data_IF_650727020105
#
_entry.id   IF_650727020105
#
_cell.length_a   1.000
_cell.length_b   1.000
_cell.length_c   1.000
_cell.angle_alpha   90.00
_cell.angle_beta   90.00
_cell.angle_gamma   90.00
#
_symmetry.space_group_name_H-M   'P 1'
#
loop_
_entity.id
_entity.type
_entity.pdbx_description
1 polymer ?
#
# COMPACT_ATOMS: atom_id res chain seq x y z
N UNK A 1 -10.92 -2.22 2.12
CA UNK A 1 -10.53 -3.43 1.62
C UNK A 1 -9.46 -3.63 0.44
N UNK A 2 -8.68 -4.14 1.32
CA UNK A 2 -7.28 -4.26 0.05
C UNK A 2 -6.96 -5.51 -0.50
N UNK A 3 -7.98 -5.72 -1.77
CA UNK A 3 -7.86 -7.39 -2.12
C UNK A 3 -6.37 -7.76 -2.08
N UNK A 4 -5.18 -7.11 -2.53
CA UNK A 4 -4.08 -7.86 -2.35
C UNK A 4 -3.29 -8.48 -1.17
N UNK A 5 -3.93 -7.73 0.09
CA UNK A 5 -3.42 -8.42 1.41
C UNK A 5 -4.15 -9.78 1.54
N UNK A 6 -5.55 -9.71 0.99
CA UNK A 6 -6.17 -11.11 1.22
C UNK A 6 -5.54 -11.81 0.64
N UNK A 7 -5.73 -11.24 -0.55
CA UNK A 7 -5.23 -12.86 -1.63
C UNK A 7 -3.76 -13.07 -1.13
N UNK A 8 -2.50 -12.32 -0.43
CA UNK A 8 -1.97 -12.89 0.30
C UNK A 8 -1.82 -13.61 2.01
N UNK A 9 -2.73 -13.22 2.48
CA UNK A 9 -2.72 -14.06 3.53
C UNK A 9 -3.54 -15.15 3.11
N UNK A 10 -4.21 -15.54 2.09
CA UNK A 10 -4.68 -17.13 1.85
C UNK A 10 -4.21 -17.81 1.14
N UNK A 11 -3.03 -17.30 -0.02
CA UNK A 11 -2.27 -17.86 -1.00
C UNK A 11 -0.85 -17.58 -0.73
N UNK A 12 -0.03 -16.68 -0.35
CA UNK A 12 1.24 -16.78 0.07
C UNK A 12 1.98 -17.52 0.78
N UNK A 13 1.46 -18.27 2.11
CA UNK A 13 1.89 -19.53 2.38
C UNK A 13 2.40 -20.29 1.54
N UNK A 14 1.37 -20.97 0.39
CA UNK A 14 1.81 -22.13 -0.64
C UNK A 14 2.50 -21.76 -1.45
N UNK A 15 2.56 -20.68 -2.09
CA UNK A 15 3.17 -19.58 -3.10
C UNK A 15 4.88 -19.79 -2.37
N UNK A 16 4.42 -19.04 -1.34
CA UNK A 16 6.53 -19.08 -0.49
C UNK A 16 7.04 -20.18 -0.30
N UNK A 17 6.04 -21.42 0.41
CA UNK A 17 6.89 -22.74 0.22
C UNK A 17 7.26 -23.14 -1.30
N UNK A 18 6.50 -23.11 -2.15
CA UNK A 18 6.60 -23.78 -3.63
C UNK A 18 7.88 -22.74 -4.45
N UNK A 19 7.90 -21.59 -4.30
CA UNK A 19 8.32 -20.86 -4.95
C UNK A 19 9.35 -19.97 -4.33
N UNK A 20 9.52 -19.76 -2.60
CA UNK A 20 10.09 -18.71 -2.14
C UNK A 20 11.82 -18.96 -2.11
N UNK A 21 12.42 -19.90 -2.19
CA UNK A 21 13.73 -20.00 -2.90
C UNK A 21 14.29 -19.94 -3.68
N UNK A 22 13.50 -19.57 -5.40
CA UNK A 22 13.75 -19.21 -6.30
C UNK A 22 13.10 -17.46 -6.43
N UNK A 23 12.75 -17.39 -5.69
CA UNK A 23 11.77 -15.70 -5.60
C UNK A 23 12.93 -14.45 -5.12
N UNK A 24 13.39 -13.58 -5.55
CA UNK A 24 14.30 -12.27 -5.47
C UNK A 24 13.37 -11.92 -3.99
N UNK A 25 14.43 -11.45 -3.21
CA UNK A 25 14.50 -11.49 -1.69
C UNK A 25 13.80 -10.18 -1.61
N UNK A 26 13.27 -8.93 -2.61
CA UNK A 26 13.15 -7.70 -2.74
C UNK A 26 11.20 -8.29 -2.49
N UNK A 27 10.67 -9.06 -3.08
CA UNK A 27 9.37 -9.89 -3.62
C UNK A 27 9.06 -10.27 -2.02
N UNK A 28 9.44 -11.62 -1.61
CA UNK A 28 9.60 -11.87 -0.30
C UNK A 28 9.62 -11.10 0.77
N UNK A 29 10.08 -9.80 1.00
CA UNK A 29 10.44 -8.89 1.78
C UNK A 29 8.70 -8.12 1.73
N UNK A 30 8.27 -7.88 0.10
CA UNK A 30 7.52 -6.93 0.14
C UNK A 30 6.55 -7.87 0.36
N UNK A 31 5.85 -8.52 0.08
CA UNK A 31 5.10 -9.56 0.79
C UNK A 31 4.63 -9.84 2.26
N UNK A 32 5.91 -9.72 3.08
CA UNK A 32 5.81 -10.00 4.14
C UNK A 32 5.93 -8.57 4.90
N UNK A 33 5.93 -7.35 3.95
CA UNK A 33 5.63 -6.14 4.68
C UNK A 33 4.11 -5.81 4.67
N UNK A 34 3.17 -6.47 3.33
CA UNK A 34 1.88 -6.23 3.26
C UNK A 34 1.47 -6.93 4.11
N UNK A 35 1.52 -8.40 4.37
CA UNK A 35 0.91 -8.88 5.34
C UNK A 35 1.21 -8.70 6.97
N UNK A 36 2.14 -7.98 7.32
CA UNK A 36 2.30 -7.42 8.37
C UNK A 36 1.80 -6.01 8.40
N UNK A 37 1.06 -5.44 7.68
CA UNK A 37 0.56 -4.22 7.50
C UNK A 37 -0.02 -3.80 8.43
N UNK A 38 -0.41 -2.55 9.31
CA UNK A 38 -1.83 -2.21 10.07
C UNK A 38 -1.42 -3.13 10.98
N UNK A 39 -0.86 -4.05 11.78
CA UNK A 39 -0.55 -5.17 12.67
C UNK A 39 0.20 -4.38 13.98
N UNK A 40 0.19 -5.08 15.04
CA UNK A 40 1.16 -4.65 16.03
C UNK A 40 2.78 -4.32 15.53
N UNK A 41 2.80 -5.19 14.51
CA UNK A 41 4.14 -5.75 13.86
C UNK A 41 4.91 -4.26 13.57
N UNK A 42 3.91 -3.07 13.07
CA UNK A 42 4.82 -2.12 13.27
C UNK A 42 4.11 -0.80 13.83
N UNK A 43 4.42 -1.69 15.37
CA UNK A 43 3.12 -0.73 16.47
C UNK A 43 2.01 0.23 16.61
N UNK A 44 2.15 0.71 17.63
CA UNK A 44 0.33 1.33 17.67
C UNK A 44 0.60 3.06 17.66
N UNK A 45 -0.13 3.71 17.20
CA UNK A 45 0.11 5.23 17.30
C UNK A 45 -1.47 5.53 18.19
N UNK A 46 -1.66 6.14 19.59
CA UNK A 46 -2.51 6.94 20.17
C UNK A 46 -2.39 8.00 19.52
N UNK A 47 -3.43 8.98 18.97
CA UNK A 47 -3.87 10.78 19.49
C UNK A 47 -4.52 10.74 20.17
N UNK A 48 -5.37 12.24 20.48
CA UNK A 48 -6.37 12.81 21.33
C UNK A 48 -6.99 13.74 20.07
N UNK A 49 -8.09 13.62 20.28
CA UNK A 49 -8.98 15.04 19.34
C UNK A 49 -9.02 16.07 20.42
N UNK A 50 -8.63 17.24 20.09
CA UNK A 50 -8.25 18.17 20.78
C UNK A 50 -9.38 18.74 21.62
N UNK A 51 -10.84 19.00 20.06
CA UNK A 51 -12.17 19.12 20.51
C UNK A 51 -13.07 18.53 20.86
N UNK A 52 -12.94 17.26 21.29
CA UNK A 52 -13.65 16.22 21.85
C UNK A 52 -12.74 15.31 23.10
N UNK A 53 -11.52 15.25 23.27
CA UNK A 53 -10.98 14.14 24.04
C UNK A 53 -10.91 12.98 23.52
N UNK A 54 -11.37 12.85 22.46
CA UNK A 54 -11.70 11.37 22.15
C UNK A 54 -10.09 11.05 21.78
N UNK A 55 -9.64 9.57 22.65
CA UNK A 55 -8.59 8.75 22.08
C UNK A 55 -8.68 8.16 20.70
N UNK A 56 -7.75 7.68 20.02
CA UNK A 56 -7.70 7.13 18.75
C UNK A 56 -6.42 6.22 18.94
N UNK A 57 -6.55 4.91 18.58
CA UNK A 57 -5.74 4.00 18.47
C UNK A 57 -5.74 3.67 17.13
N UNK A 58 -4.91 3.24 16.34
CA UNK A 58 -4.09 2.85 15.41
C UNK A 58 -3.14 1.94 14.56
N UNK A 59 -2.72 0.87 14.66
CA UNK A 59 -1.66 0.20 14.13
C UNK A 59 -0.70 1.23 13.09
N UNK A 60 0.70 1.29 12.82
CA UNK A 60 1.11 1.66 11.95
C UNK A 60 1.11 1.36 10.97
N UNK A 61 1.64 2.12 9.70
CA UNK A 61 1.26 1.21 8.01
C UNK A 61 3.30 0.41 7.79
N UNK A 62 3.25 -0.14 7.79
CA UNK A 62 4.26 -0.85 7.09
C UNK A 62 5.58 0.12 6.37
N UNK A 63 5.01 1.12 5.58
CA UNK A 63 6.25 2.11 4.92
C UNK A 63 6.45 1.45 3.57
N UNK A 64 6.27 0.37 2.96
CA UNK A 64 6.86 -0.05 1.67
C UNK A 64 5.97 0.27 0.41
N UNK A 65 6.80 1.14 -0.50
CA UNK A 65 6.31 1.55 -1.52
C UNK A 65 5.27 0.93 -2.48
N UNK A 66 5.11 -0.42 -2.49
CA UNK A 66 4.40 -1.50 -3.28
C UNK A 66 3.35 -1.78 -2.45
N UNK A 67 2.82 -1.72 -1.38
CA UNK A 67 2.40 -2.00 0.35
C UNK A 67 1.10 -0.90 -0.67
N UNK A 68 -0.41 -1.40 -1.07
CA UNK A 68 -1.91 -0.40 -1.81
C UNK A 68 -1.96 0.23 -0.11
N UNK A 69 -2.25 -0.55 0.59
CA UNK A 69 -2.79 0.20 2.07
C UNK A 69 -1.97 0.96 2.21
N UNK A 70 -0.32 1.10 2.07
CA UNK A 70 0.27 2.44 2.46
C UNK A 70 0.36 3.64 1.15
N UNK A 71 0.06 3.43 0.31
CA UNK A 71 0.27 4.06 -0.92
C UNK A 71 -1.03 4.79 -1.85
N UNK A 72 -2.32 3.82 -1.55
CA UNK A 72 -3.46 4.30 -2.33
C UNK A 72 -3.89 5.46 -2.17
N UNK A 73 -4.10 5.97 -0.99
CA UNK A 73 -3.81 7.25 -0.82
C UNK A 73 -3.36 8.26 -1.39
N UNK A 74 -1.86 8.25 -1.32
CA UNK A 74 -1.24 9.27 -2.18
C UNK A 74 -1.45 8.98 -3.58
N UNK A 75 -1.60 8.10 -4.58
CA UNK A 75 -2.22 7.49 -5.61
C UNK A 75 -3.27 8.27 -5.79
N UNK A 76 -4.36 8.27 -5.43
CA UNK A 76 -5.52 8.95 -5.70
C UNK A 76 -5.60 9.82 -5.38
N UNK A 77 -5.08 11.09 -3.98
CA UNK A 77 -5.21 12.39 -4.23
C UNK A 77 -4.29 12.59 -5.52
N UNK A 78 -3.30 12.33 -6.27
CA UNK A 78 -2.36 12.48 -7.50
C UNK A 78 -3.46 11.98 -8.43
N UNK A 79 -4.01 11.05 -8.64
CA UNK A 79 -5.22 11.19 -9.75
C UNK A 79 -5.99 12.07 -9.64
N UNK A 80 -6.68 12.71 -8.61
CA UNK A 80 -7.53 13.11 -8.83
C UNK A 80 -7.03 15.22 -9.20
N UNK A 81 -5.81 14.92 -9.46
CA UNK A 81 -5.16 16.16 -9.36
C UNK A 81 -5.08 16.18 -10.55
N UNK A 82 -4.33 15.41 -11.35
CA UNK A 82 -4.27 14.80 -12.93
C UNK A 82 -5.69 15.27 -13.51
N UNK A 83 -6.67 14.80 -13.22
CA UNK A 83 -8.20 14.79 -13.75
C UNK A 83 -8.76 15.80 -13.77
N UNK A 84 -8.52 16.79 -12.63
CA UNK A 84 -8.53 18.18 -12.38
C UNK A 84 -7.55 19.34 -13.60
N UNK A 85 -6.56 18.54 -14.08
CA UNK A 85 -5.81 19.26 -14.98
C UNK A 85 -6.27 18.52 -16.80
N UNK A 86 -7.36 17.98 -17.07
CA UNK A 86 -7.75 17.60 -18.07
C UNK A 86 -8.24 18.75 -19.17
N UNK A 87 -7.67 18.92 -20.26
CA UNK A 87 -8.61 19.57 -20.98
C UNK A 87 -9.38 19.43 -21.97
N UNK A 88 -10.78 20.14 -21.97
CA UNK A 88 -11.65 19.50 -23.04
C UNK A 88 -11.18 19.05 -23.91
N UNK A 89 -11.91 17.95 -24.08
CA UNK A 89 -11.60 16.68 -25.08
C UNK A 89 -11.16 15.57 -24.95
N UNK A 90 -11.41 14.65 -25.40
CA UNK A 90 -10.50 13.17 -25.62
C UNK A 90 -9.41 13.51 -24.92
N UNK A 91 -9.06 13.00 -23.75
CA UNK A 91 -7.46 13.34 -23.19
C UNK A 91 -7.15 11.76 -22.56
N UNK A 92 -5.98 11.16 -22.61
CA UNK A 92 -5.40 10.26 -22.13
C UNK A 92 -4.35 10.42 -21.69
N UNK A 93 -3.86 9.69 -20.55
CA UNK A 93 -2.39 9.98 -19.73
C UNK A 93 -1.34 9.07 -20.32
N UNK A 94 -0.24 9.35 -21.00
CA UNK A 94 0.74 8.08 -21.63
C UNK A 94 1.80 8.45 -20.08
N UNK A 95 2.36 7.25 -19.71
CA UNK A 95 3.21 7.08 -18.75
C UNK A 95 4.34 6.21 -19.47
N UNK A 96 5.88 6.86 -19.37
CA UNK A 96 6.56 6.05 -19.99
C UNK A 96 7.68 5.98 -19.02
N UNK A 97 8.60 5.26 -18.95
CA UNK A 97 9.99 5.08 -18.20
C UNK A 97 10.98 5.32 -20.06
N UNK A 98 11.78 6.76 -19.65
CA UNK A 98 12.92 6.38 -20.37
C UNK A 98 14.47 5.76 -19.65
N UNK A 99 14.87 4.85 -20.03
CA UNK A 99 16.13 4.36 -19.37
C UNK A 99 16.94 4.82 -20.19
N UNK A 100 18.03 4.97 -19.23
CA UNK A 100 19.62 5.22 -19.51
C UNK A 100 20.38 3.59 -19.89
#
# INVERSE_FOLDING_TARGET
MNKISEIFREFAPEYLNRFGASMPKTHRKTIGAILSCRTQAHGLLYYECEACGKIHAFYRSCGNRHCPACQNHKARQWMAHQIKRQLPGHHFMVTFTCGM
#
